data_IF_924305847197
#
_entry.id   IF_924305847197
#
_cell.length_a   1.000
_cell.length_b   1.000
_cell.length_c   1.000
_cell.angle_alpha   90.00
_cell.angle_beta   90.00
_cell.angle_gamma   90.00
#
_symmetry.space_group_name_H-M   'P 1'
#
loop_
_entity.id
_entity.type
_entity.pdbx_description
1 polymer ?
#
# COMPACT_ATOMS: atom_id res chain seq x y z
N UNK A 1 -24.21 -4.48 6.81
CA UNK A 1 -23.34 -5.46 5.98
C UNK A 1 -22.78 -6.17 6.91
N UNK A 2 -21.58 -7.14 6.67
CA UNK A 2 -20.84 -8.32 7.99
C UNK A 2 -20.26 -7.20 8.50
N UNK A 3 -19.67 -6.14 8.46
CA UNK A 3 -19.05 -4.91 9.06
C UNK A 3 -19.89 -4.28 9.85
N UNK A 4 -20.91 -4.69 9.45
CA UNK A 4 -21.75 -3.20 10.61
C UNK A 4 -22.48 -4.60 12.38
N UNK A 5 -22.49 -5.36 11.53
CA UNK A 5 -22.50 -6.61 12.43
C UNK A 5 -21.51 -6.99 13.60
N UNK A 6 -20.44 -6.70 13.50
CA UNK A 6 -19.44 -6.00 14.86
C UNK A 6 -19.86 -5.14 15.63
N UNK A 7 -20.13 -3.69 14.91
CA UNK A 7 -20.33 -2.77 16.01
C UNK A 7 -21.53 -2.57 16.90
N UNK A 8 -21.98 -3.70 17.05
CA UNK A 8 -23.39 -4.34 17.97
C UNK A 8 -22.78 -4.18 19.56
N UNK A 9 -23.92 -3.13 20.37
CA UNK A 9 -23.71 -3.28 21.38
C UNK A 9 -23.15 -4.66 22.10
N UNK A 10 -22.49 -4.85 23.16
CA UNK A 10 -21.63 -6.20 23.97
C UNK A 10 -21.18 -7.07 23.16
N UNK A 11 -21.13 -6.58 21.63
CA UNK A 11 -19.74 -7.66 20.71
C UNK A 11 -18.32 -7.53 21.85
N UNK A 12 -17.45 -8.46 21.38
CA UNK A 12 -16.40 -8.25 21.81
C UNK A 12 -15.37 -7.37 20.95
N UNK A 13 -14.51 -6.11 21.45
CA UNK A 13 -13.59 -5.11 20.77
C UNK A 13 -13.01 -6.40 19.86
N UNK A 14 -12.44 -5.52 19.28
CA UNK A 14 -11.30 -6.44 17.81
C UNK A 14 -10.03 -6.63 18.75
N UNK A 15 -9.13 -7.34 17.78
CA UNK A 15 -7.97 -7.82 18.79
C UNK A 15 -7.30 -6.52 17.93
N UNK A 16 -6.09 -5.90 19.04
CA UNK A 16 -4.86 -5.31 18.60
C UNK A 16 -4.17 -6.25 17.67
N UNK A 17 -3.49 -5.69 16.60
CA UNK A 17 -2.52 -6.39 15.98
C UNK A 17 -1.32 -6.49 16.89
N UNK A 18 -0.79 -7.82 16.69
CA UNK A 18 -0.77 -8.74 15.51
C UNK A 18 -1.70 -10.40 15.77
N UNK A 19 -2.58 -9.50 16.99
CA UNK A 19 -3.60 -10.84 17.70
C UNK A 19 -4.42 -10.79 16.52
N UNK A 20 -4.78 -10.10 16.16
CA UNK A 20 -6.09 -10.60 15.02
C UNK A 20 -6.21 -11.74 13.96
N UNK A 21 -4.61 -11.84 13.73
CA UNK A 21 -4.75 -12.99 12.95
C UNK A 21 -4.94 -14.38 13.88
N UNK A 22 -5.29 -14.20 14.97
CA UNK A 22 -5.33 -15.46 15.62
C UNK A 22 -6.82 -16.05 15.49
N UNK A 23 -7.75 -15.43 14.67
CA UNK A 23 -8.87 -15.79 14.39
C UNK A 23 -9.12 -16.08 12.57
N UNK A 24 -8.75 -15.25 12.42
CA UNK A 24 -8.80 -14.81 11.11
C UNK A 24 -7.94 -15.51 9.95
N UNK A 25 -6.72 -15.90 10.42
CA UNK A 25 -5.29 -16.49 9.96
C UNK A 25 -5.46 -17.54 8.50
N UNK A 26 -6.36 -18.17 8.95
CA UNK A 26 -6.84 -19.26 8.21
C UNK A 26 -7.49 -18.68 6.86
N UNK A 27 -8.10 -18.00 7.36
CA UNK A 27 -8.96 -17.26 6.06
C UNK A 27 -8.20 -16.34 5.28
N UNK A 28 -7.75 -15.50 6.04
CA UNK A 28 -6.30 -15.09 5.17
C UNK A 28 -5.56 -16.05 4.26
N UNK A 29 -4.96 -16.93 4.68
CA UNK A 29 -4.36 -18.20 4.21
C UNK A 29 -5.05 -18.83 3.12
N UNK A 30 -6.28 -18.72 3.39
CA UNK A 30 -7.20 -18.95 1.46
C UNK A 30 -7.50 -18.03 0.97
N UNK A 31 -7.21 -16.76 0.95
CA UNK A 31 -7.63 -15.72 0.19
C UNK A 31 -6.02 -16.10 -0.82
N UNK A 32 -5.38 -16.08 -0.61
CA UNK A 32 -3.84 -16.69 -1.68
C UNK A 32 -3.95 -17.59 -2.23
N UNK A 33 -4.65 -18.74 -2.12
CA UNK A 33 -5.10 -19.72 -3.19
C UNK A 33 -6.02 -19.28 -4.06
N UNK A 34 -7.05 -18.71 -3.88
CA UNK A 34 -8.28 -18.63 -4.79
C UNK A 34 -8.51 -16.37 -4.64
N UNK A 35 -7.34 -15.86 -5.44
CA UNK A 35 -6.99 -14.73 -5.46
C UNK A 35 -7.84 -13.98 -5.83
N UNK A 36 -8.91 -13.89 -7.37
CA UNK A 36 -9.64 -13.46 -7.92
C UNK A 36 -11.14 -13.71 -7.35
N UNK A 37 -11.31 -14.57 -6.56
CA UNK A 37 -12.52 -15.63 -5.78
C UNK A 37 -12.74 -14.56 -4.82
N UNK A 38 -11.84 -14.06 -4.02
CA UNK A 38 -11.50 -13.46 -2.05
C UNK A 38 -10.98 -12.19 -2.52
N UNK A 39 -11.29 -11.28 -3.99
CA UNK A 39 -11.35 -10.11 -3.93
C UNK A 39 -11.58 -8.74 -2.46
N UNK A 40 -13.13 -9.49 -2.20
CA UNK A 40 -13.84 -8.74 -1.57
C UNK A 40 -13.92 -8.74 -0.21
N UNK A 41 -12.74 -9.54 0.29
CA UNK A 41 -12.60 -9.88 1.71
C UNK A 41 -10.96 -10.30 1.83
N UNK A 42 -10.05 -10.40 0.55
CA UNK A 42 -8.78 -10.09 0.31
C UNK A 42 -7.90 -9.31 1.20
N UNK A 43 -7.22 -9.28 2.33
CA UNK A 43 -5.66 -7.92 3.11
C UNK A 43 -5.10 -8.19 1.98
N UNK A 44 -4.43 -6.56 1.51
CA UNK A 44 -3.53 -6.56 0.26
C UNK A 44 -2.94 -5.06 0.96
N UNK A 45 -1.85 -5.06 1.79
CA UNK A 45 -1.02 -4.22 2.70
C UNK A 45 -0.58 -3.37 1.69
N UNK A 46 -0.56 -2.39 1.01
CA UNK A 46 -0.32 -1.36 0.57
C UNK A 46 -0.09 0.53 1.10
N UNK A 47 1.43 0.60 0.72
CA UNK A 47 1.31 1.99 1.32
C UNK A 47 0.72 3.11 0.51
N UNK A 48 0.56 4.49 1.30
CA UNK A 48 -0.23 5.59 0.22
C UNK A 48 0.04 5.84 -0.76
N UNK A 49 1.49 5.61 -1.28
CA UNK A 49 1.99 6.12 -2.57
C UNK A 49 1.21 5.23 -3.89
N UNK A 50 0.70 3.83 -3.71
CA UNK A 50 -0.12 3.21 -4.59
C UNK A 50 -0.83 3.65 -5.45
N UNK A 51 -1.58 4.33 -5.45
CA UNK A 51 -2.23 5.53 -6.34
C UNK A 51 -1.08 6.08 -7.70
N UNK A 52 0.14 6.28 -6.94
CA UNK A 52 0.87 6.72 -8.49
C UNK A 52 0.80 5.88 -9.12
N UNK A 53 1.27 4.25 -9.03
CA UNK A 53 1.44 3.28 -9.95
C UNK A 53 0.28 3.19 -11.12
N UNK A 54 0.99 2.94 -12.76
CA UNK A 54 0.17 3.02 -13.56
C UNK A 54 0.65 1.68 -13.98
N UNK A 55 1.41 1.10 -14.26
CA UNK A 55 2.05 -0.09 -14.90
C UNK A 55 2.86 -1.03 -13.69
N UNK A 56 3.12 -1.89 -14.20
CA UNK A 56 3.77 -3.07 -13.84
C UNK A 56 5.34 -3.09 -14.41
N UNK A 57 6.11 -3.09 -13.90
CA UNK A 57 7.69 -2.65 -14.69
C UNK A 57 9.14 -3.61 -13.70
N UNK A 58 9.83 -4.05 -14.60
CA UNK A 58 10.94 -4.55 -14.07
C UNK A 58 11.83 -3.64 -13.42
N UNK A 59 11.71 -4.42 -12.33
CA UNK A 59 12.94 -3.69 -10.49
C UNK A 59 13.95 -2.83 -11.10
N UNK A 60 14.81 -3.35 -12.03
CA UNK A 60 16.21 -2.69 -13.06
C UNK A 60 15.36 -1.37 -13.31
N UNK A 61 14.09 -1.35 -14.42
CA UNK A 61 13.98 -0.41 -15.07
C UNK A 61 13.17 0.52 -14.01
N UNK A 62 12.58 0.22 -12.71
CA UNK A 62 12.54 1.45 -11.57
C UNK A 62 13.30 1.92 -11.01
N UNK A 63 14.41 0.75 -10.89
CA UNK A 63 15.47 1.88 -10.09
C UNK A 63 15.77 2.73 -11.05
N UNK A 64 16.59 2.70 -12.41
CA UNK A 64 17.21 2.73 -13.40
C UNK A 64 16.02 4.70 -13.11
N UNK A 65 15.03 4.52 -13.44
CA UNK A 65 13.58 5.60 -13.96
C UNK A 65 14.05 6.40 -12.42
N UNK A 66 13.96 5.85 -10.76
CA UNK A 66 14.02 6.59 -10.14
C UNK A 66 15.28 7.59 -9.98
N UNK A 67 16.66 6.66 -10.10
CA UNK A 67 18.29 7.81 -10.27
C UNK A 67 17.71 8.82 -11.04
N UNK A 68 17.47 9.00 -12.27
CA UNK A 68 17.37 9.75 -13.37
C UNK A 68 16.60 10.62 -12.69
N UNK A 69 15.17 10.10 -12.36
CA UNK A 69 13.97 11.19 -12.01
C UNK A 69 14.58 12.17 -10.35
N UNK A 70 15.35 11.36 -9.43
CA UNK A 70 16.32 11.83 -8.61
C UNK A 70 16.97 13.37 -9.30
N UNK A 71 17.90 12.97 -10.48
CA UNK A 71 19.10 13.95 -11.09
C UNK A 71 18.23 14.79 -10.81
N UNK A 72 17.19 14.94 -12.46
CA UNK A 72 16.63 15.81 -12.92
C UNK A 72 15.79 16.43 -11.66
N UNK A 73 15.36 16.38 -11.09
CA UNK A 73 14.54 17.04 -9.78
C UNK A 73 15.20 17.81 -8.56
N UNK A 74 16.64 17.35 -8.61
CA UNK A 74 17.57 17.84 -7.43
C UNK A 74 18.13 18.85 -8.67
N UNK A 75 18.58 18.93 -10.06
CA UNK A 75 19.32 19.83 -10.53
C UNK A 75 18.41 21.06 -10.81
N UNK A 76 17.05 20.73 -11.13
CA UNK A 76 15.90 21.69 -11.06
C UNK A 76 15.85 22.43 -10.24
N UNK A 77 15.86 21.71 -8.64
CA UNK A 77 15.68 22.78 -7.68
C UNK A 77 17.52 23.65 -7.35
N UNK A 78 18.11 23.36 -7.72
CA UNK A 78 19.56 24.04 -7.71
C UNK A 78 18.93 25.24 -8.78
N UNK A 79 18.88 25.06 -10.11
CA UNK A 79 18.42 26.13 -11.63
C UNK A 79 17.20 26.90 -10.29
N UNK A 80 16.54 26.41 -9.77
CA UNK A 80 15.62 27.48 -8.68
C UNK A 80 15.88 28.59 -8.04
N UNK A 81 17.03 27.82 -6.80
CA UNK A 81 17.56 28.03 -5.95
C UNK A 81 19.11 29.25 -6.59
N UNK A 82 19.52 29.09 -7.77
CA UNK A 82 20.33 30.44 -8.39
C UNK A 82 19.26 30.83 -8.60
N UNK A 83 18.59 31.41 -9.20
CA UNK A 83 17.65 31.79 -9.67
C UNK A 83 17.13 33.11 -8.86
N UNK A 84 16.85 32.91 -7.56
CA UNK A 84 16.25 33.30 -6.35
C UNK A 84 17.42 34.00 -5.57
N UNK A 85 18.80 33.58 -6.03
CA UNK A 85 19.83 34.50 -5.18
C UNK A 85 19.98 35.22 -5.69
N UNK A 86 19.67 36.22 -6.84
CA UNK A 86 19.88 36.84 -7.59
C UNK A 86 19.33 38.34 -7.82
#
# INVERSE_FOLDING_TARGET
>A
DWTEAWEKEGNPKPLGMPLQYMVSGMAVAATHKYPNESVDVAFNPVGQVVGQFTKVEKTAAVIERWVQEYLEATGRLEELNEAASV
#
